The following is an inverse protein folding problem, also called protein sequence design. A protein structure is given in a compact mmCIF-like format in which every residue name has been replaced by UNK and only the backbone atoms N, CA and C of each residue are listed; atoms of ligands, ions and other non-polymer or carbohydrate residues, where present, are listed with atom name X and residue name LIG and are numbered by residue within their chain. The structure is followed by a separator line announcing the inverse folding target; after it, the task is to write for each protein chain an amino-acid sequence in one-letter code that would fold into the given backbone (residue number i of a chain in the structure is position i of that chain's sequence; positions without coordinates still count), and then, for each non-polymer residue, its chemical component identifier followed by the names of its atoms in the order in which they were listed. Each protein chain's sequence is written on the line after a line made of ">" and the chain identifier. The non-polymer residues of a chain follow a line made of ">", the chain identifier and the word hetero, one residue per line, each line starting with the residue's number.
data_IF_864860416069
#
_entry.id   IF_864860416069
#
_cell.length_a   1.000
_cell.length_b   1.000
_cell.length_c   1.000
_cell.angle_alpha   90.00
_cell.angle_beta   90.00
_cell.angle_gamma   90.00
#
_symmetry.space_group_name_H-M   'P 1'
#
loop_
_entity.id
_entity.type
_entity.pdbx_description
1 polymer ?
#
# COMPACT_ATOMS: atom_id res chain seq x y z
N UNK A 1 -7.58 -2.81 -7.65
CA UNK A 1 -6.24 -3.24 -6.91
C UNK A 1 -5.24 -2.51 -7.77
N UNK A 2 -3.80 -2.07 -7.13
CA UNK A 2 -2.83 -1.49 -7.49
C UNK A 2 -1.63 -2.15 -6.61
N UNK A 3 -0.32 -2.31 -7.10
CA UNK A 3 0.95 -2.71 -6.59
C UNK A 3 1.89 -1.99 -6.81
N UNK A 4 3.16 -1.45 -6.02
CA UNK A 4 4.35 -0.78 -6.28
C UNK A 4 4.90 -1.46 -5.64
N UNK A 5 6.56 -1.98 -6.53
CA UNK A 5 7.80 -2.30 -5.81
C UNK A 5 8.57 -1.44 -5.22
N UNK A 6 9.31 -1.49 -4.48
CA UNK A 6 10.66 -0.81 -3.47
C UNK A 6 11.76 -1.71 -3.82
N UNK A 7 12.28 -0.57 -4.42
CA UNK A 7 14.22 -1.14 -4.49
C UNK A 7 14.65 -0.81 -3.49
N UNK A 8 14.74 -1.14 -2.76
CA UNK A 8 15.46 -0.45 -1.09
C UNK A 8 16.90 -1.21 -0.82
N UNK A 9 17.91 -1.45 0.42
CA UNK A 9 18.28 -2.22 0.89
C UNK A 9 17.29 -3.49 1.02
N UNK A 10 16.12 -3.41 2.03
CA UNK A 10 15.18 -4.43 2.14
C UNK A 10 14.24 -4.09 1.27
N UNK A 11 14.05 -4.99 -0.05
CA UNK A 11 12.87 -4.94 -0.37
C UNK A 11 11.39 -4.86 -0.19
N UNK A 12 10.73 -4.05 -0.74
CA UNK A 12 9.30 -3.86 -0.33
C UNK A 12 8.28 -4.23 -1.40
N UNK A 13 7.18 -5.13 -1.30
CA UNK A 13 6.30 -4.34 -1.99
C UNK A 13 4.88 -3.89 -1.46
N UNK A 14 3.92 -3.48 -1.75
CA UNK A 14 2.97 -2.11 -1.27
C UNK A 14 1.82 -2.08 -2.17
N UNK A 15 0.72 -3.15 -1.73
CA UNK A 15 -0.37 -3.07 -2.35
C UNK A 15 -1.24 -2.99 -1.83
N UNK A 16 -2.70 -2.38 -2.90
CA UNK A 16 -3.86 -2.35 -2.52
C UNK A 16 -5.08 -2.99 -3.01
N UNK A 17 -5.83 -3.32 -2.02
CA UNK A 17 -7.11 -3.92 -2.81
C UNK A 17 -8.38 -3.21 -2.77
N UNK A 18 -9.46 -3.59 -3.07
CA UNK A 18 -10.82 -3.00 -3.46
C UNK A 18 -11.85 -3.15 -2.12
N UNK A 19 -11.03 -3.48 -1.36
CA UNK A 19 -11.96 -3.57 -0.12
C UNK A 19 -11.41 -2.16 0.56
N UNK A 20 -9.98 -1.52 0.24
CA UNK A 20 -9.53 -0.06 0.57
C UNK A 20 -8.21 -0.36 1.52
N UNK A 21 -7.67 -1.71 1.52
CA UNK A 21 -7.09 -2.60 2.42
C UNK A 21 -5.46 -2.04 1.70
N UNK A 22 -4.69 -1.17 2.38
CA UNK A 22 -3.16 -1.20 2.16
C UNK A 22 -2.26 -2.29 3.01
N UNK A 23 -1.14 -2.96 2.18
CA UNK A 23 -0.45 -4.20 3.04
C UNK A 23 0.66 -3.73 2.75
N UNK A 24 1.91 -3.89 3.12
CA UNK A 24 3.57 -4.15 3.16
C UNK A 24 3.82 -5.14 3.47
N UNK A 25 4.44 -5.58 2.27
CA UNK A 25 5.20 -6.75 2.17
C UNK A 25 6.76 -6.71 2.26
N UNK A 26 7.29 -7.61 3.10
CA UNK A 26 8.83 -7.94 2.37
C UNK A 26 9.09 -9.05 1.47
N UNK A 27 9.94 -8.64 0.53
CA UNK A 27 10.34 -9.38 -0.57
C UNK A 27 11.47 -10.11 -0.36
N UNK A 28 11.37 -11.11 0.95
CA UNK A 28 12.65 -11.78 1.25
C UNK A 28 12.20 -13.27 1.25
N UNK A 29 13.10 -14.02 0.89
CA UNK A 29 13.30 -15.43 1.08
C UNK A 29 13.67 -16.26 2.37
N UNK A 30 12.36 -17.14 2.93
CA UNK A 30 11.33 -17.59 2.26
C UNK A 30 10.00 -16.05 2.81
N UNK A 31 9.34 -16.16 1.82
CA UNK A 31 7.83 -15.49 2.09
C UNK A 31 7.20 -15.83 2.74
N UNK A 32 6.96 -14.41 3.93
CA UNK A 32 5.92 -14.44 4.35
C UNK A 32 4.42 -14.98 3.81
N UNK A 33 3.79 -15.28 4.97
CA UNK A 33 2.32 -15.31 4.75
C UNK A 33 1.23 -14.15 5.03
N UNK A 34 1.73 -13.19 5.93
CA UNK A 34 1.33 -12.00 6.27
C UNK A 34 1.84 -11.25 6.14
N UNK A 35 1.44 -9.46 5.51
CA UNK A 35 1.94 -8.81 5.50
C UNK A 35 2.80 -7.78 7.24
N UNK A 36 3.84 -7.10 6.66
CA UNK A 36 4.71 -6.66 7.88
C UNK A 36 3.72 -5.57 8.69
N UNK A 37 2.76 -5.17 7.90
CA UNK A 37 1.81 -3.96 8.43
C UNK A 37 0.66 -3.87 7.45
N UNK A 38 -0.56 -3.87 7.62
CA UNK A 38 -1.59 -3.47 7.36
C UNK A 38 -2.38 -2.27 7.59
N UNK A 39 -2.97 -1.25 6.50
CA UNK A 39 -3.56 -0.02 6.97
C UNK A 39 -5.00 -0.18 5.90
N UNK A 40 -5.96 0.13 7.00
CA UNK A 40 -7.04 0.25 5.93
C UNK A 40 -7.60 1.94 6.61
N UNK A 41 -8.19 2.10 5.50
CA UNK A 41 -8.84 3.48 5.37
C UNK A 41 -10.19 3.35 5.89
N UNK A 42 -11.11 4.31 6.42
CA UNK A 42 -12.16 4.41 7.21
C UNK A 42 -13.15 4.11 5.80
N UNK A 43 -13.76 2.88 6.20
CA UNK A 43 -14.69 3.06 4.97
C UNK A 43 -15.86 3.69 4.79
N UNK A 44 -16.63 4.75 3.79
CA UNK A 44 -17.61 5.22 3.39
C UNK A 44 -18.82 4.25 2.35
N UNK A 45 -19.54 5.05 1.83
CA UNK A 45 -20.43 3.71 1.09
C UNK A 45 -19.41 4.69 -0.53
N UNK A 46 -18.45 5.26 -0.53
CA UNK A 46 -18.07 6.61 -1.97
C UNK A 46 -17.19 5.39 -1.88
N UNK A 47 -16.20 4.91 -1.12
CA UNK A 47 -15.12 4.34 -1.29
C UNK A 47 -15.46 2.87 -2.34
N UNK A 48 -14.64 2.77 -3.16
CA UNK A 48 -14.71 1.73 -4.09
C UNK A 48 -13.08 0.81 -3.79
N UNK A 49 -12.53 1.57 -3.51
CA UNK A 49 -10.99 1.00 -3.06
C UNK A 49 -9.81 1.48 -3.95
N UNK A 50 -8.59 0.90 -3.52
CA UNK A 50 -6.92 1.62 -4.04
C UNK A 50 -7.29 1.10 -5.41
N UNK A 51 -6.90 1.80 -6.40
CA UNK A 51 -7.26 1.66 -7.62
C UNK A 51 -5.35 2.51 -8.50
N UNK A 52 -4.86 3.00 -7.70
CA UNK A 52 -3.42 3.49 -7.99
C UNK A 52 -2.50 3.82 -6.73
N UNK A 53 -1.59 3.66 -6.85
CA UNK A 53 -0.25 3.31 -5.91
C UNK A 53 1.15 4.45 -6.95
N UNK A 54 1.24 5.13 -5.85
CA UNK A 54 2.74 5.55 -6.47
C UNK A 54 3.73 5.69 -5.17
N UNK A 55 4.61 5.50 -5.01
CA UNK A 55 5.68 5.95 -4.08
C UNK A 55 6.59 7.07 -4.62
N UNK A 56 6.82 8.10 -3.59
CA UNK A 56 8.06 9.01 -3.30
C UNK A 56 8.65 8.90 -1.97
N UNK A 57 10.38 8.91 -2.45
CA UNK A 57 10.86 8.14 -1.13
C UNK A 57 10.52 7.00 0.34
N UNK A 58 9.81 7.91 1.31
CA UNK A 58 9.32 7.73 2.06
C UNK A 58 8.15 7.64 2.51
N UNK A 59 7.33 7.62 0.78
CA UNK A 59 5.67 8.37 1.22
C UNK A 59 5.10 7.23 -0.14
N UNK A 60 3.74 6.83 0.35
CA UNK A 60 2.93 6.26 -0.47
C UNK A 60 1.89 7.18 -1.05
N UNK A 61 1.62 7.34 -1.85
CA UNK A 61 0.38 8.36 -2.47
C UNK A 61 -0.46 7.41 -3.05
N UNK A 62 -1.49 6.96 -2.77
CA UNK A 62 -2.94 5.99 -2.84
C UNK A 62 -3.94 6.97 -3.28
N UNK A 63 -4.50 6.38 -4.53
CA UNK A 63 -6.10 7.00 -4.87
C UNK A 63 -6.96 6.56 -4.77
N UNK A 64 -8.48 6.47 -4.39
CA UNK A 64 -9.78 6.08 -3.66
C UNK A 64 -10.51 6.94 -5.08
N UNK A 65 -10.97 6.37 -6.38
CA UNK A 65 -11.58 7.28 -6.75
C UNK A 65 -11.08 8.25 -7.42
N UNK A 66 -11.33 9.73 -6.80
CA UNK A 66 -11.27 10.86 -6.82
C UNK A 66 -10.54 11.83 -5.67
N UNK A 67 -9.57 11.02 -4.54
CA UNK A 67 -8.94 11.60 -3.22
C UNK A 67 -7.31 10.96 -3.54
N UNK A 68 -6.78 11.79 -3.66
CA UNK A 68 -5.02 11.41 -3.33
C UNK A 68 -4.89 12.02 -1.94
N UNK A 69 -4.52 10.49 -1.01
CA UNK A 69 -4.06 10.37 0.16
C UNK A 69 -2.43 10.00 0.49
N UNK A 70 -2.29 9.97 1.71
CA UNK A 70 -0.65 10.16 1.93
C UNK A 70 -0.41 8.83 3.17
N UNK A 71 0.70 8.13 2.87
CA UNK A 71 1.19 7.41 3.73
C UNK A 71 2.38 7.19 4.07
N UNK A 72 2.98 7.92 5.30
CA UNK A 72 4.03 8.00 5.64
C UNK A 72 4.79 6.29 6.30
N UNK A 73 5.61 5.72 5.33
CA UNK A 73 6.56 4.79 5.85
C UNK A 73 7.36 5.01 7.25
N UNK A 74 7.22 4.33 8.24
CA UNK A 74 7.88 4.25 9.23
C UNK A 74 9.33 4.28 9.17
N UNK A 75 10.54 5.00 10.01
CA UNK A 75 11.37 4.87 10.17
C UNK A 75 12.01 3.35 10.40
#
# INVERSE_FOLDING_TARGET
>A
MASVYIDAEEPLCISGDNGGGIFIWEIAAPFRQDPLRKWSEKKDWRFSGIHSLTISKKIVLFTLEVEIEQLKLGH
#
